data_IF_605175760856
#
_entry.id   IF_605175760856
#
_cell.length_a   1.000
_cell.length_b   1.000
_cell.length_c   1.000
_cell.angle_alpha   90.00
_cell.angle_beta   90.00
_cell.angle_gamma   90.00
#
_symmetry.space_group_name_H-M   'P 1'
#
loop_
_entity.id
_entity.type
_entity.pdbx_description
1 polymer ?
#
# COMPACT_ATOMS: atom_id res chain seq x y z
N UNK A 1 -17.89 59.35 41.52
CA UNK A 1 -17.91 59.30 40.41
C UNK A 1 -17.72 57.51 40.32
N UNK A 2 -18.40 56.70 38.97
CA UNK A 2 -18.60 55.78 38.73
C UNK A 2 -17.36 55.15 38.38
N UNK A 3 -17.26 53.62 39.08
CA UNK A 3 -15.85 53.04 38.00
C UNK A 3 -16.38 52.57 36.71
N UNK A 4 -16.10 52.26 36.21
CA UNK A 4 -16.22 51.85 34.41
C UNK A 4 -14.79 50.43 33.91
N UNK A 5 -15.25 49.57 33.56
CA UNK A 5 -14.64 47.85 33.94
C UNK A 5 -13.74 47.87 32.40
N UNK A 6 -12.77 46.83 32.79
CA UNK A 6 -11.48 46.09 32.15
C UNK A 6 -13.08 45.50 30.93
N UNK A 7 -13.13 45.51 29.87
CA UNK A 7 -13.07 44.35 28.79
C UNK A 7 -11.93 43.22 28.10
N UNK A 8 -12.03 42.49 28.96
CA UNK A 8 -10.50 41.83 28.10
C UNK A 8 -11.84 41.19 26.69
N UNK A 9 -11.65 41.09 25.49
CA UNK A 9 -12.36 39.65 24.51
C UNK A 9 -11.59 39.10 24.19
N UNK A 10 -11.45 37.53 24.85
CA UNK A 10 -10.55 37.03 24.49
C UNK A 10 -11.48 36.19 23.54
N UNK A 11 -11.00 36.05 22.24
CA UNK A 11 -11.27 35.77 20.78
C UNK A 11 -11.13 35.05 20.78
N UNK A 12 -11.55 33.14 20.65
CA UNK A 12 -11.22 32.13 20.80
C UNK A 12 -11.42 31.55 19.19
N UNK A 13 -10.02 31.13 19.00
CA UNK A 13 -10.21 30.81 17.59
C UNK A 13 -10.44 29.72 17.29
N UNK A 14 -11.73 28.72 16.74
CA UNK A 14 -11.61 27.52 16.49
C UNK A 14 -11.50 27.36 15.46
N UNK A 15 -10.00 26.85 15.27
CA UNK A 15 -9.30 26.03 14.00
C UNK A 15 -10.26 24.18 13.98
N UNK A 16 -10.91 24.54 12.46
CA UNK A 16 -11.48 23.80 12.69
C UNK A 16 -10.40 22.64 11.46
N UNK A 17 -9.88 21.55 12.26
CA UNK A 17 -9.20 20.42 11.33
C UNK A 17 -10.09 20.28 10.73
N UNK A 18 -10.30 19.82 9.61
CA UNK A 18 -10.56 18.65 8.49
C UNK A 18 -10.01 17.55 8.52
N UNK A 19 -10.58 16.85 9.93
CA UNK A 19 -9.97 15.32 9.79
C UNK A 19 -10.28 14.45 8.55
N UNK A 20 -9.57 14.32 7.51
CA UNK A 20 -9.88 13.72 6.78
C UNK A 20 -10.32 11.88 7.03
N UNK A 21 -11.61 11.30 6.43
CA UNK A 21 -11.72 10.04 7.09
C UNK A 21 -11.13 9.31 6.00
N UNK A 22 -10.38 8.06 6.85
CA UNK A 22 -9.82 6.82 5.67
C UNK A 22 -10.71 6.27 5.29
N UNK A 23 -11.16 5.47 4.03
CA UNK A 23 -12.03 4.60 3.58
C UNK A 23 -10.99 3.48 3.25
N UNK A 24 -12.36 2.55 4.11
CA UNK A 24 -11.88 0.86 4.51
C UNK A 24 -12.47 0.76 3.35
N UNK A 25 -11.70 -0.14 2.13
CA UNK A 25 -12.90 -0.93 1.31
C UNK A 25 -12.87 -2.58 1.56
N UNK A 26 -11.71 -2.88 2.39
CA UNK A 26 -11.86 -3.95 2.61
C UNK A 26 -10.51 -4.60 3.65
N UNK A 27 -11.02 -5.29 4.85
CA UNK A 27 -9.58 -5.34 5.87
C UNK A 27 -8.77 -6.39 5.69
N UNK A 28 -7.52 -5.89 6.15
CA UNK A 28 -6.68 -6.88 5.62
C UNK A 28 -6.30 -8.40 5.95
N UNK A 29 -7.68 -8.85 7.59
CA UNK A 29 -7.80 -9.89 7.33
C UNK A 29 -8.68 -10.63 6.17
N UNK A 30 -10.05 -10.16 6.10
CA UNK A 30 -10.38 -10.09 4.71
C UNK A 30 -9.84 -10.85 3.69
N UNK A 31 -8.49 -9.65 2.99
CA UNK A 31 -7.70 -9.54 2.08
C UNK A 31 -7.36 -11.17 2.08
N UNK A 32 -6.68 -11.75 3.43
CA UNK A 32 -6.00 -12.62 3.38
C UNK A 32 -6.81 -13.38 3.69
N UNK A 33 -7.79 -13.52 4.14
CA UNK A 33 -8.70 -15.32 4.15
C UNK A 33 -8.68 -15.31 2.68
N UNK A 34 -9.25 -14.17 1.77
CA UNK A 34 -9.73 -14.46 0.88
C UNK A 34 -8.78 -14.64 -0.70
N UNK A 35 -7.75 -14.56 -0.22
CA UNK A 35 -6.40 -14.73 -1.45
C UNK A 35 -6.29 -16.43 -0.73
N UNK A 36 -6.33 -16.94 -0.05
CA UNK A 36 -5.98 -18.45 0.30
C UNK A 36 -7.27 -19.26 0.36
N UNK A 37 -8.48 -18.99 0.26
CA UNK A 37 -9.66 -19.54 -0.18
C UNK A 37 -9.73 -20.91 1.12
N UNK A 38 -9.63 -20.23 2.20
CA UNK A 38 -8.81 -20.94 3.57
C UNK A 38 -8.94 -20.13 4.93
N UNK A 39 -8.53 -21.03 5.91
CA UNK A 39 -8.21 -20.65 7.47
C UNK A 39 -6.94 -19.66 7.37
N UNK A 40 -6.79 -17.85 7.92
CA UNK A 40 -5.94 -17.54 7.62
C UNK A 40 -4.58 -17.87 8.40
N UNK A 41 -3.36 -18.14 7.50
CA UNK A 41 -2.49 -18.98 8.06
C UNK A 41 -1.99 -17.79 9.29
N UNK A 42 -0.45 -18.15 10.02
CA UNK A 42 -0.40 -16.77 11.13
C UNK A 42 0.60 -16.38 10.47
N UNK A 43 1.20 -15.16 10.40
CA UNK A 43 2.00 -14.32 9.56
C UNK A 43 2.93 -14.51 10.01
N UNK A 44 3.58 -14.78 8.99
CA UNK A 44 5.40 -14.48 9.08
C UNK A 44 6.20 -12.92 9.21
N UNK A 45 7.28 -13.31 9.43
CA UNK A 45 8.31 -12.19 9.85
C UNK A 45 9.07 -12.28 8.55
N UNK A 46 9.80 -11.12 7.75
CA UNK A 46 11.05 -11.05 6.73
C UNK A 46 11.74 -10.14 7.18
N UNK A 47 13.20 -10.30 7.76
CA UNK A 47 14.16 -9.43 8.06
C UNK A 47 14.57 -8.76 6.91
N UNK A 48 14.82 -7.71 6.66
CA UNK A 48 15.16 -7.07 5.63
C UNK A 48 16.86 -6.94 5.41
N UNK A 49 17.56 -7.47 4.86
CA UNK A 49 19.00 -7.23 4.60
C UNK A 49 19.68 -5.77 4.10
N UNK A 50 20.17 -5.60 4.10
CA UNK A 50 21.22 -4.48 3.32
C UNK A 50 20.64 -4.25 1.92
N UNK A 51 20.78 -5.70 1.35
CA UNK A 51 20.74 -5.70 -0.39
C UNK A 51 19.52 -5.40 -0.39
N UNK A 52 18.22 -6.25 0.29
CA UNK A 52 17.29 -5.49 -0.20
C UNK A 52 16.46 -4.39 0.41
N UNK A 53 17.00 -3.71 1.36
CA UNK A 53 16.75 -2.25 1.09
C UNK A 53 17.22 -1.67 0.00
N UNK A 54 18.09 -2.04 -0.38
CA UNK A 54 18.76 -0.94 -1.89
C UNK A 54 17.65 -1.10 -2.96
N UNK A 55 17.07 -2.86 -3.36
CA UNK A 55 16.41 -2.77 -3.91
C UNK A 55 15.35 -2.06 -3.82
N UNK A 56 14.22 -2.10 -2.81
CA UNK A 56 12.85 -1.35 -2.37
C UNK A 56 13.65 -0.02 -2.79
N UNK A 57 14.40 0.54 -2.15
CA UNK A 57 14.84 2.28 -2.41
C UNK A 57 14.59 2.59 -4.09
N UNK A 58 15.22 1.46 -4.36
CA UNK A 58 15.37 2.25 -5.80
C UNK A 58 14.24 1.54 -6.54
N UNK A 59 13.08 0.59 -6.58
CA UNK A 59 11.89 0.65 -6.64
C UNK A 59 10.84 1.97 -6.18
N UNK A 60 11.44 1.98 -4.95
CA UNK A 60 10.61 3.25 -4.55
C UNK A 60 10.90 4.76 -4.59
N UNK A 61 12.13 5.36 -5.29
CA UNK A 61 12.60 6.03 -5.21
C UNK A 61 12.61 7.11 -4.16
N UNK A 62 12.48 5.93 -3.02
CA UNK A 62 12.99 6.86 -1.87
C UNK A 62 13.41 6.26 -0.79
N UNK A 63 14.16 6.75 0.36
CA UNK A 63 14.09 6.01 1.59
C UNK A 63 13.39 4.79 2.20
N UNK A 64 13.25 3.90 2.73
CA UNK A 64 12.83 2.56 3.29
C UNK A 64 13.30 2.23 4.43
N UNK A 65 12.34 3.10 5.71
CA UNK A 65 12.98 2.81 7.01
C UNK A 65 12.55 1.72 7.75
N UNK A 66 11.72 0.78 7.27
CA UNK A 66 11.06 -0.58 7.80
C UNK A 66 12.83 -1.52 7.64
N UNK A 67 12.72 -2.49 9.03
CA UNK A 67 13.92 -3.05 9.48
C UNK A 67 13.00 -5.26 9.37
N UNK A 68 12.07 -4.88 8.93
CA UNK A 68 11.12 -5.84 8.64
C UNK A 68 9.84 -6.03 7.73
N UNK A 69 9.27 -7.15 6.97
CA UNK A 69 7.96 -6.59 7.10
C UNK A 69 7.28 -8.34 7.53
N UNK A 70 5.79 -7.96 7.44
CA UNK A 70 4.57 -9.03 7.47
C UNK A 70 4.38 -9.24 6.46
N UNK A 71 4.11 -10.80 6.35
CA UNK A 71 3.43 -11.41 5.14
C UNK A 71 3.09 -12.39 5.50
N UNK A 72 2.22 -13.22 5.16
CA UNK A 72 1.30 -15.06 5.14
C UNK A 72 2.07 -15.70 4.03
N UNK A 73 2.11 -17.14 4.12
CA UNK A 73 2.29 -18.04 3.24
C UNK A 73 1.46 -19.02 3.47
N UNK A 74 1.00 -19.75 2.47
CA UNK A 74 0.15 -20.81 2.55
C UNK A 74 0.81 -21.52 1.21
N UNK A 75 0.48 -22.82 0.87
CA UNK A 75 0.99 -23.97 0.01
C UNK A 75 1.86 -23.02 -1.37
N UNK A 76 3.07 -21.94 -1.15
CA UNK A 76 3.88 -21.46 -1.70
C UNK A 76 3.43 -20.40 -2.25
N UNK A 77 2.31 -19.92 -2.16
CA UNK A 77 1.42 -18.49 -2.84
C UNK A 77 1.76 -17.26 -0.86
N UNK A 78 1.98 -16.29 -1.69
CA UNK A 78 2.68 -15.31 -0.55
C UNK A 78 1.10 -13.86 -0.70
N UNK A 79 1.01 -13.28 0.88
CA UNK A 79 0.23 -12.10 0.27
C UNK A 79 0.88 -11.27 1.62
N UNK A 80 1.47 -9.99 1.14
CA UNK A 80 1.72 -9.27 1.18
C UNK A 80 1.01 -7.97 1.33
N UNK A 81 0.77 -6.95 3.22
CA UNK A 81 0.01 -5.97 3.36
C UNK A 81 0.77 -4.90 3.29
N UNK A 82 1.12 -4.05 2.16
CA UNK A 82 2.17 -2.79 1.84
C UNK A 82 1.41 -1.28 1.90
N UNK A 83 2.29 -0.71 2.24
CA UNK A 83 1.93 1.40 1.98
C UNK A 83 3.05 1.82 1.14
N UNK A 84 2.30 2.79 0.58
CA UNK A 84 2.89 3.53 0.25
C UNK A 84 1.86 5.33 -0.01
N UNK A 85 2.82 6.26 -0.22
CA UNK A 85 2.32 7.30 -0.02
C UNK A 85 1.76 7.64 -1.46
N UNK A 86 0.67 8.31 -1.67
CA UNK A 86 -0.27 8.36 -2.78
C UNK A 86 0.37 9.40 -3.38
N UNK A 87 -0.76 10.88 -3.13
CA UNK A 87 0.10 12.10 -3.63
C UNK A 87 0.47 12.92 -2.22
N UNK A 88 0.21 12.50 -1.08
CA UNK A 88 0.01 13.00 0.70
C UNK A 88 -0.18 11.85 1.56
N UNK A 89 -1.26 11.23 1.33
CA UNK A 89 -1.84 10.10 2.46
C UNK A 89 -0.89 8.59 2.25
N UNK A 90 -0.35 7.92 2.73
CA UNK A 90 -0.89 6.37 2.54
C UNK A 90 -1.74 5.44 1.70
N UNK A 91 -1.39 4.56 1.29
CA UNK A 91 -2.49 3.78 0.23
C UNK A 91 -2.13 2.17 1.00
N UNK A 92 -3.04 1.57 1.52
CA UNK A 92 -2.78 0.77 1.93
C UNK A 92 -3.27 -0.61 0.52
N UNK A 93 -2.20 -1.37 0.85
CA UNK A 93 -2.40 -1.94 -0.71
C UNK A 93 -2.18 -4.16 -0.26
N UNK A 94 -2.95 -4.77 -0.52
CA UNK A 94 -3.36 -6.40 -0.29
C UNK A 94 -2.70 -7.05 -1.38
N UNK A 95 -1.54 -7.84 -1.57
CA UNK A 95 -0.99 -8.33 -2.88
C UNK A 95 -0.37 -9.60 -2.70
N UNK A 96 -1.77 -10.65 -3.53
CA UNK A 96 -1.44 -12.12 -3.77
C UNK A 96 -0.33 -12.50 -4.14
N UNK A 97 0.60 -13.23 -4.41
CA UNK A 97 1.38 -13.65 -5.39
C UNK A 97 1.77 -15.54 -5.36
N UNK A 98 1.62 -16.06 -6.54
CA UNK A 98 1.52 -17.00 -6.44
C UNK A 98 2.18 -17.26 -7.56
N UNK A 99 2.73 -18.70 -8.15
CA UNK A 99 3.91 -19.17 -8.75
C UNK A 99 4.76 -18.31 -9.79
N UNK A 100 5.35 -17.04 -8.68
CA UNK A 100 6.34 -15.75 -9.07
C UNK A 100 5.60 -14.67 -10.08
N UNK A 101 4.00 -15.09 -9.79
CA UNK A 101 3.05 -13.89 -10.41
C UNK A 101 1.56 -12.99 -9.57
N UNK A 102 1.35 -11.98 -10.27
CA UNK A 102 0.29 -11.45 -9.60
C UNK A 102 -0.73 -12.28 -9.58
N UNK A 103 -1.44 -12.71 -8.52
CA UNK A 103 -2.74 -13.40 -8.40
C UNK A 103 -3.74 -12.08 -8.59
N UNK A 104 -3.43 -11.49 -7.32
CA UNK A 104 -4.80 -9.82 -6.89
C UNK A 104 -3.95 -9.12 -6.81
N UNK A 105 -4.26 -8.10 -6.97
CA UNK A 105 -3.88 -6.23 -6.52
C UNK A 105 -5.15 -5.66 -6.29
N UNK A 106 -5.74 -5.35 -4.55
CA UNK A 106 -6.03 -4.82 -4.20
C UNK A 106 -5.91 -3.60 -2.90
N UNK A 107 -6.94 -2.88 -3.34
CA UNK A 107 -6.48 -1.26 -2.53
C UNK A 107 -7.29 -1.65 -1.51
N UNK A 108 -6.63 -1.96 0.18
CA UNK A 108 -7.44 -1.89 1.33
C UNK A 108 -7.88 -0.74 1.94
N UNK A 109 -7.06 0.20 1.84
CA UNK A 109 -7.19 1.38 2.84
C UNK A 109 -7.24 2.42 2.03
N UNK A 110 -7.81 3.24 1.57
CA UNK A 110 -7.48 4.88 1.12
C UNK A 110 -7.76 6.10 1.62
N UNK A 111 -6.74 7.04 1.72
CA UNK A 111 -7.01 7.95 2.75
C UNK A 111 -7.17 9.73 2.10
N UNK A 112 -6.81 9.56 0.53
CA UNK A 112 -7.04 11.14 -0.17
C UNK A 112 -8.13 11.44 -0.35
N UNK A 113 -8.52 12.36 -1.40
CA UNK A 113 -9.85 13.08 -1.48
C UNK A 113 -10.06 12.44 -2.96
N UNK A 114 -9.04 12.42 -3.61
CA UNK A 114 -9.41 11.87 -4.99
C UNK A 114 -8.42 10.94 -5.32
N UNK A 115 -8.43 10.55 -6.49
CA UNK A 115 -7.61 8.75 -7.33
C UNK A 115 -7.75 7.94 -6.51
N UNK A 116 -9.11 7.79 -5.69
CA UNK A 116 -9.49 6.08 -5.37
C UNK A 116 -9.83 5.64 -6.42
N UNK A 117 -10.32 5.74 -7.23
CA UNK A 117 -10.34 5.03 -8.74
C UNK A 117 -9.26 4.26 -9.15
N UNK A 118 -8.22 4.08 -8.74
CA UNK A 118 -7.32 2.70 -8.55
C UNK A 118 -7.47 1.52 -7.99
N UNK A 119 -8.93 1.68 -7.05
CA UNK A 119 -9.28 0.81 -6.19
C UNK A 119 -10.09 -0.08 -6.81
N UNK A 120 -10.48 0.29 -8.26
CA UNK A 120 -12.12 -0.33 -8.74
C UNK A 120 -10.66 -1.21 -9.72
N UNK A 121 -11.85 -2.67 -9.92
CA UNK A 121 -11.28 -4.13 -10.72
C UNK A 121 -10.59 -3.47 -11.82
N UNK A 122 -11.10 -2.57 -12.44
CA UNK A 122 -11.11 -2.37 -14.41
C UNK A 122 -9.54 -1.96 -14.20
N UNK A 123 -9.39 -1.03 -12.82
CA UNK A 123 -7.53 -0.89 -12.61
C UNK A 123 -6.37 -1.79 -12.24
N UNK A 124 -6.80 -2.81 -11.15
CA UNK A 124 -6.08 -3.25 -10.51
C UNK A 124 -6.02 -4.97 -11.44
N UNK A 125 -7.00 -5.16 -12.29
CA UNK A 125 -6.85 -6.33 -13.13
C UNK A 125 -5.53 -6.75 -13.80
N UNK A 126 -5.14 -4.85 -14.34
CA UNK A 126 -3.92 -4.91 -14.91
C UNK A 126 -2.87 -5.76 -14.54
N UNK A 127 -2.52 -5.99 -13.17
CA UNK A 127 -1.83 -6.85 -12.20
C UNK A 127 -1.81 -7.89 -12.67
N UNK A 128 -2.76 -8.71 -12.76
CA UNK A 128 -2.99 -9.94 -12.90
C UNK A 128 -2.11 -10.74 -14.28
N UNK A 129 -0.95 -11.74 -13.50
CA UNK A 129 -0.26 -12.25 -14.04
C UNK A 129 1.07 -11.63 -14.23
N UNK A 130 1.39 -10.38 -13.98
CA UNK A 130 2.60 -10.08 -13.76
C UNK A 130 3.09 -10.59 -13.06
N UNK A 131 4.66 -10.11 -13.82
CA UNK A 131 5.88 -10.78 -13.24
C UNK A 131 6.70 -10.13 -13.30
N UNK A 132 7.97 -9.90 -12.33
CA UNK A 132 9.08 -9.14 -12.34
C UNK A 132 10.36 -9.91 -13.17
N UNK A 133 10.83 -8.49 -13.58
CA UNK A 133 11.87 -9.27 -14.77
C UNK A 133 13.11 -9.10 -14.11
N UNK A 134 14.40 -9.01 -14.60
CA UNK A 134 16.00 -9.12 -13.47
C UNK A 134 15.80 -7.59 -13.10
N UNK A 135 15.55 -6.66 -13.92
CA UNK A 135 15.79 -5.03 -13.81
C UNK A 135 14.80 -4.63 -12.57
N UNK A 136 14.08 -5.46 -11.68
CA UNK A 136 13.07 -5.37 -10.90
C UNK A 136 11.88 -4.42 -11.69
N UNK A 137 11.36 -4.52 -12.74
CA UNK A 137 10.31 -4.17 -13.95
C UNK A 137 8.97 -5.18 -13.36
N UNK A 138 7.68 -4.37 -13.61
CA UNK A 138 6.16 -5.77 -14.18
C UNK A 138 7.07 -5.87 -16.01
N UNK A 139 6.88 -7.21 -16.50
CA UNK A 139 6.75 -8.15 -17.45
C UNK A 139 5.78 -7.16 -18.47
N UNK A 140 5.05 -6.37 -17.60
CA UNK A 140 3.76 -5.59 -18.52
C UNK A 140 3.57 -4.47 -18.20
N UNK A 141 2.88 -3.36 -19.18
CA UNK A 141 2.61 -2.02 -18.22
C UNK A 141 1.06 -1.78 -18.05
N UNK A 142 1.24 -0.90 -16.91
CA UNK A 142 0.03 -0.96 -16.63
C UNK A 142 -0.27 0.76 -16.95
N UNK A 143 -1.38 0.83 -17.10
CA UNK A 143 -2.45 1.87 -17.74
C UNK A 143 -2.80 3.12 -16.67
N UNK A 144 -2.08 4.23 -16.99
CA UNK A 144 -2.87 5.46 -15.57
C UNK A 144 -4.37 5.36 -15.82
N UNK A 145 -4.05 6.11 -14.86
CA UNK A 145 -5.61 6.98 -14.75
C UNK A 145 -5.66 8.42 -14.25
N UNK A 146 -6.51 8.81 -15.34
CA UNK A 146 -6.05 10.74 -15.14
C UNK A 146 -6.72 11.02 -14.02
N UNK A 147 -5.69 12.10 -13.82
CA UNK A 147 -5.97 12.59 -12.12
C UNK A 147 -5.51 11.52 -10.99
N UNK A 148 -4.99 10.61 -11.30
CA UNK A 148 -4.83 9.35 -10.22
C UNK A 148 -3.29 9.05 -10.58
N UNK A 149 -2.05 10.00 -11.33
CA UNK A 149 -0.96 9.52 -11.42
C UNK A 149 -0.05 8.70 -10.24
N UNK A 150 -0.17 9.45 -9.14
CA UNK A 150 0.64 9.16 -8.19
C UNK A 150 0.43 7.90 -7.07
N UNK A 151 -1.00 7.51 -7.41
CA UNK A 151 -1.77 6.70 -6.60
C UNK A 151 -1.43 5.26 -7.74
N UNK A 152 -1.47 5.25 -9.21
CA UNK A 152 -1.19 4.38 -9.95
C UNK A 152 0.24 4.63 -9.47
N UNK A 153 1.41 5.34 -9.31
CA UNK A 153 2.71 4.66 -9.22
C UNK A 153 2.49 4.40 -7.89
N UNK A 154 2.06 4.84 -6.89
CA UNK A 154 2.48 3.88 -5.79
C UNK A 154 2.11 2.20 -5.70
N UNK A 155 0.80 1.66 -6.14
CA UNK A 155 0.39 0.70 -6.76
C UNK A 155 1.49 -0.21 -7.40
N UNK A 156 1.93 0.38 -8.61
CA UNK A 156 2.89 -0.52 -9.36
C UNK A 156 4.43 -0.77 -8.28
N UNK A 157 4.57 0.51 -7.97
CA UNK A 157 6.40 0.09 -7.13
C UNK A 157 5.29 -0.98 -5.88
N UNK A 158 4.71 -0.61 -5.02
CA UNK A 158 4.21 -2.13 -4.13
C UNK A 158 4.14 -3.26 -4.73
N UNK A 159 3.83 -3.39 -6.10
CA UNK A 159 3.04 -4.44 -6.95
C UNK A 159 4.96 -5.12 -7.19
N UNK A 160 5.63 -4.04 -7.32
CA UNK A 160 7.11 -4.48 -7.99
C UNK A 160 7.34 -5.15 -6.71
N UNK A 161 7.31 -4.55 -5.62
CA UNK A 161 8.02 -4.76 -4.52
C UNK A 161 7.74 -6.20 -3.61
N UNK A 162 6.08 -6.51 -3.86
CA UNK A 162 5.51 -7.66 -3.31
C UNK A 162 6.09 -8.85 -4.40
N UNK A 163 6.48 -9.03 -5.55
CA UNK A 163 6.90 -9.73 -6.00
C UNK A 163 8.53 -9.85 -6.11
N UNK A 164 9.46 -8.82 -5.89
CA UNK A 164 10.70 -9.30 -5.14
C UNK A 164 10.57 -9.85 -4.05
N UNK A 165 10.14 -9.33 -3.10
CA UNK A 165 9.95 -10.28 -1.53
C UNK A 165 9.35 -11.77 -1.93
N UNK A 166 8.32 -11.91 -2.68
CA UNK A 166 8.21 -13.41 -3.11
C UNK A 166 9.12 -14.48 -3.85
N UNK A 167 10.16 -13.62 -4.17
CA UNK A 167 11.17 -14.76 -4.71
C UNK A 167 12.12 -14.63 -3.46
N UNK A 168 12.39 -14.24 -2.61
CA UNK A 168 13.13 -13.96 -1.20
C UNK A 168 12.52 -15.18 -0.39
N UNK A 169 11.38 -15.08 -0.47
CA UNK A 169 10.60 -16.11 0.93
C UNK A 169 10.49 -17.48 0.06
N UNK A 170 10.13 -17.63 -1.06
CA UNK A 170 9.88 -19.21 -2.04
C UNK A 170 10.99 -19.39 -2.61
N UNK A 171 12.53 -19.27 -2.29
CA UNK A 171 13.68 -19.81 -2.97
C UNK A 171 13.32 -21.25 -3.28
N UNK A 172 14.06 -21.79 -4.43
CA UNK A 172 13.76 -23.07 -4.63
C UNK A 172 15.09 -23.49 -3.15
#
# INVERSE_FOLDING_TARGET
>A
MKSLSIKLIIASLFTAFCVQAASVYQSSEDFISQAFAGPMPKAKVYWLEDSDKLVIEDILAHKFNKMRLRYWLHEGETVWILEEIGKESPITVGIHVKDKAIVQTKVLVYRESRGDEVRHEFFTDQFKQARLTEEHQLDRKIDGITGATLSVRALTKLSRIALYLDDKVNKP
#
